data_IF_793302161007
#
_entry.id   IF_793302161007
#
_cell.length_a   1.000
_cell.length_b   1.000
_cell.length_c   1.000
_cell.angle_alpha   90.00
_cell.angle_beta   90.00
_cell.angle_gamma   90.00
#
_symmetry.space_group_name_H-M   'P 1'
#
loop_
_entity.id
_entity.type
_entity.pdbx_description
1 polymer ?
#
# COMPACT_ATOMS: atom_id res chain seq x y z
N UNK A 1 14.73 -6.72 8.94
CA UNK A 1 14.46 -6.13 7.65
C UNK A 1 13.57 -5.08 7.95
N UNK A 2 11.80 -5.46 8.33
CA UNK A 2 11.15 -4.66 8.27
C UNK A 2 11.39 -3.50 9.75
N UNK A 3 12.33 -3.83 10.25
CA UNK A 3 12.53 -2.75 11.33
C UNK A 3 13.25 -1.51 11.15
N UNK A 4 14.58 -1.81 10.06
CA UNK A 4 14.89 -1.17 9.59
C UNK A 4 13.99 -0.10 8.61
N UNK A 5 13.11 -0.59 7.56
CA UNK A 5 12.60 0.12 6.45
C UNK A 5 11.41 0.63 7.22
N UNK A 6 11.11 0.68 8.42
CA UNK A 6 9.84 1.30 9.08
C UNK A 6 10.21 2.13 9.79
N UNK A 7 11.50 2.47 10.35
CA UNK A 7 12.62 3.51 11.28
C UNK A 7 12.78 4.50 10.06
N UNK A 8 13.33 4.26 8.81
CA UNK A 8 13.65 4.80 7.94
C UNK A 8 12.57 5.51 7.58
N UNK A 9 11.38 4.75 7.01
CA UNK A 9 10.04 5.50 6.58
C UNK A 9 9.29 6.57 7.15
N UNK A 10 9.51 6.54 8.81
CA UNK A 10 9.49 7.49 9.99
C UNK A 10 10.29 8.28 9.98
N UNK A 11 11.14 7.97 9.82
CA UNK A 11 12.79 9.29 9.98
C UNK A 11 12.53 10.31 8.99
N UNK A 12 12.23 9.90 7.38
CA UNK A 12 11.82 10.49 6.51
C UNK A 12 10.16 11.80 6.56
N UNK A 13 9.18 10.88 6.86
CA UNK A 13 7.84 11.37 7.37
C UNK A 13 8.30 12.38 8.82
N UNK A 14 9.27 12.47 9.52
CA UNK A 14 9.34 13.19 10.61
C UNK A 14 10.13 14.67 10.23
N UNK A 15 11.25 14.63 9.06
CA UNK A 15 11.91 15.82 8.31
C UNK A 15 10.50 16.46 7.66
N UNK A 16 9.42 15.97 7.03
CA UNK A 16 8.54 16.26 6.49
C UNK A 16 7.46 17.53 7.19
N UNK A 17 7.44 16.85 7.86
CA UNK A 17 6.14 16.69 9.64
C UNK A 17 6.65 17.97 10.34
N UNK A 18 8.01 17.68 10.58
CA UNK A 18 8.64 18.31 11.70
C UNK A 18 9.04 20.01 11.62
N UNK A 19 7.80 20.90 12.35
CA UNK A 19 8.33 22.15 12.31
C UNK A 19 7.14 23.11 11.20
N UNK A 20 6.19 22.17 10.25
CA UNK A 20 5.01 22.66 10.01
C UNK A 20 3.90 23.01 10.29
N UNK A 21 3.76 24.62 11.04
CA UNK A 21 2.29 24.25 11.55
C UNK A 21 1.01 24.78 10.87
N UNK A 22 1.16 24.05 9.81
CA UNK A 22 -0.29 25.15 8.82
C UNK A 22 -0.94 24.43 7.98
N UNK A 23 -0.74 22.74 7.66
CA UNK A 23 -1.33 22.15 6.95
C UNK A 23 -1.40 20.46 7.13
N UNK A 24 -2.42 20.05 8.34
CA UNK A 24 -2.42 18.41 8.48
C UNK A 24 -3.26 17.30 7.70
N UNK A 25 -3.76 18.13 6.56
CA UNK A 25 -4.60 17.61 5.59
C UNK A 25 -3.27 17.29 4.25
N UNK A 26 -2.33 17.62 4.51
CA UNK A 26 -1.39 17.50 3.11
C UNK A 26 -0.16 16.12 3.28
N UNK A 27 -0.39 15.73 4.59
CA UNK A 27 0.25 14.61 4.91
C UNK A 27 -0.20 13.67 4.20
N UNK A 28 -0.29 13.07 2.79
CA UNK A 28 -0.11 12.34 2.30
C UNK A 28 0.37 11.46 1.27
N UNK A 29 0.02 9.89 1.23
CA UNK A 29 0.76 8.92 0.03
C UNK A 29 1.33 9.57 -0.68
N UNK A 30 0.80 10.23 -1.32
CA UNK A 30 0.59 11.32 -2.57
C UNK A 30 1.98 12.22 -2.62
N UNK A 31 1.80 13.40 -1.66
CA UNK A 31 2.82 13.92 -0.84
C UNK A 31 4.20 13.15 -0.57
N UNK A 32 4.29 11.93 -0.38
CA UNK A 32 5.81 11.29 -0.34
C UNK A 32 6.35 11.65 -0.91
N UNK A 33 6.18 11.99 -2.44
CA UNK A 33 7.28 12.23 -3.37
C UNK A 33 7.72 13.17 -3.16
N UNK A 34 7.14 14.25 -2.52
CA UNK A 34 7.59 15.82 -2.71
C UNK A 34 8.88 15.64 -1.54
N UNK A 35 8.58 14.50 -0.56
CA UNK A 35 9.66 14.03 0.13
C UNK A 35 10.95 14.16 -0.13
N UNK A 36 11.19 13.18 -1.34
CA UNK A 36 12.40 13.08 -1.97
C UNK A 36 12.99 14.06 -3.15
N UNK A 37 12.48 15.08 -3.35
CA UNK A 37 12.49 16.34 -4.54
C UNK A 37 14.27 16.45 -4.45
N UNK A 38 15.13 16.03 -3.38
CA UNK A 38 16.24 16.80 -3.40
C UNK A 38 17.21 15.15 -4.57
N UNK A 39 16.14 14.13 -4.11
CA UNK A 39 17.19 13.21 -5.92
C UNK A 39 16.30 13.14 -6.79
N UNK A 40 17.26 13.18 -8.10
CA UNK A 40 16.71 12.99 -9.59
C UNK A 40 16.27 11.54 -9.47
N UNK A 41 14.51 11.63 -9.63
CA UNK A 41 13.51 10.82 -9.95
C UNK A 41 13.26 10.28 -8.69
N UNK A 42 12.87 10.98 -7.69
CA UNK A 42 12.71 10.00 -5.98
C UNK A 42 11.00 9.68 -6.28
N UNK A 43 9.88 10.39 -6.90
CA UNK A 43 8.96 9.91 -7.16
C UNK A 43 9.12 8.64 -8.38
N UNK A 44 9.68 8.49 -9.22
CA UNK A 44 9.41 6.79 -9.91
C UNK A 44 9.81 5.95 -8.66
N UNK A 45 11.37 6.10 -7.92
CA UNK A 45 11.45 4.97 -6.86
C UNK A 45 10.74 5.28 -5.71
N UNK A 46 9.95 6.02 -5.52
CA UNK A 46 8.74 5.76 -4.55
C UNK A 46 7.71 5.00 -5.35
N UNK A 47 7.19 5.61 -6.60
CA UNK A 47 6.08 4.67 -7.44
C UNK A 47 6.08 3.38 -7.11
N UNK A 48 7.79 2.87 -7.56
CA UNK A 48 8.05 1.65 -7.99
C UNK A 48 8.47 0.85 -6.36
N UNK A 49 8.50 1.41 -5.49
CA UNK A 49 8.89 1.19 -4.22
C UNK A 49 7.19 0.87 -3.50
N UNK A 50 6.56 1.23 -3.86
CA UNK A 50 4.91 0.66 -3.64
C UNK A 50 4.51 -0.23 -4.42
N UNK A 51 4.49 -0.17 -5.76
CA UNK A 51 4.54 -1.07 -6.44
C UNK A 51 5.10 -2.22 -6.10
N UNK A 52 6.41 -2.57 -6.07
CA UNK A 52 6.96 -3.69 -5.06
C UNK A 52 6.64 -4.15 -4.26
N UNK A 53 5.90 -3.32 -2.91
CA UNK A 53 5.13 -3.41 -1.42
C UNK A 53 3.99 -4.16 -1.63
N UNK A 54 3.20 -3.95 -2.90
CA UNK A 54 1.97 -4.25 -3.09
C UNK A 54 2.18 -5.72 -3.95
N UNK A 55 3.10 -5.96 -4.97
CA UNK A 55 3.13 -7.28 -5.17
C UNK A 55 3.49 -8.32 -3.88
N UNK A 56 4.47 -7.74 -2.82
CA UNK A 56 4.58 -8.93 -2.29
C UNK A 56 3.67 -9.06 -1.12
N UNK A 57 3.04 -8.28 -1.14
CA UNK A 57 1.45 -7.93 -0.13
C UNK A 57 0.63 -9.83 -0.44
N UNK A 58 0.64 -9.12 -1.84
CA UNK A 58 -0.39 -9.94 -2.72
C UNK A 58 0.01 -11.77 -2.51
N UNK A 59 1.34 -12.04 -3.14
CA UNK A 59 1.43 -13.20 -2.94
C UNK A 59 1.85 -13.93 -1.57
N UNK A 60 2.10 -13.05 -0.54
CA UNK A 60 1.97 -13.66 0.96
C UNK A 60 0.54 -13.84 1.27
N UNK A 61 -0.66 -12.94 1.02
CA UNK A 61 -1.92 -13.16 1.49
C UNK A 61 -2.46 -14.55 0.50
N UNK A 62 -2.30 -14.94 -1.09
CA UNK A 62 -2.49 -15.70 -1.78
C UNK A 62 -2.13 -17.21 -0.86
N UNK A 63 -1.02 -17.10 -0.41
CA UNK A 63 -0.04 -18.44 0.26
C UNK A 63 -0.99 -18.57 1.39
N UNK A 64 -0.56 -17.69 2.26
CA UNK A 64 -0.95 -18.19 3.64
C UNK A 64 -3.03 -18.66 3.85
N UNK A 65 -3.47 -17.82 2.66
CA UNK A 65 -4.94 -18.10 2.32
C UNK A 65 -5.29 -19.81 1.91
N UNK A 66 -4.16 -20.42 1.23
CA UNK A 66 -3.93 -21.84 1.01
C UNK A 66 -3.90 -22.40 1.93
N UNK A 67 -2.76 -22.20 3.03
CA UNK A 67 -2.82 -23.14 4.39
C UNK A 67 -4.18 -22.83 5.58
N UNK A 68 -4.91 -21.58 5.22
CA UNK A 68 -6.55 -22.03 5.67
C UNK A 68 -7.31 -22.65 5.32
N UNK A 69 -7.43 -22.25 4.06
CA UNK A 69 -8.38 -23.15 3.37
C UNK A 69 -8.51 -24.17 3.56
N UNK A 70 -7.35 -25.46 2.92
CA UNK A 70 -6.86 -26.80 2.67
C UNK A 70 -6.77 -27.15 4.82
N UNK A 71 -6.31 -26.38 5.46
CA UNK A 71 -6.56 -26.95 6.84
C UNK A 71 -7.91 -26.45 6.90
N UNK A 72 -8.53 -25.49 7.34
CA UNK A 72 -10.00 -25.15 8.24
C UNK A 72 -11.42 -25.51 7.34
N UNK A 73 -11.19 -25.75 6.27
CA UNK A 73 -12.23 -25.15 4.71
C UNK A 73 -12.20 -26.40 4.24
N UNK A 74 -11.14 -27.08 3.87
CA UNK A 74 -10.95 -28.36 3.04
C UNK A 74 -11.54 -27.95 1.81
N UNK A 75 -11.88 -26.86 0.97
CA UNK A 75 -11.93 -26.54 -0.07
C UNK A 75 -10.77 -26.68 -0.82
N UNK A 76 -10.74 -27.28 -1.89
CA UNK A 76 -9.38 -26.74 -3.18
C UNK A 76 -9.99 -26.15 -4.39
N UNK A 77 -9.85 -24.90 -4.45
CA UNK A 77 -10.25 -23.80 -5.30
C UNK A 77 -8.09 -23.45 -6.06
N UNK A 78 -8.32 -22.85 -6.92
CA UNK A 78 -7.42 -23.06 -8.09
C UNK A 78 -6.96 -21.46 -7.64
N UNK A 79 -5.44 -21.48 -7.68
CA UNK A 79 -4.90 -20.31 -6.88
C UNK A 79 -5.75 -18.36 -7.52
N UNK A 80 -5.76 -18.75 -8.80
CA UNK A 80 -6.02 -17.26 -9.96
C UNK A 80 -7.29 -17.17 -9.39
N UNK A 81 -8.57 -18.42 -9.26
CA UNK A 81 -9.66 -17.56 -9.02
C UNK A 81 -9.67 -17.43 -7.59
N UNK A 82 -9.11 -17.75 -6.79
CA UNK A 82 -9.31 -17.13 -5.43
C UNK A 82 -8.45 -16.01 -5.66
N UNK A 83 -7.28 -15.31 -6.04
CA UNK A 83 -6.81 -14.00 -6.23
C UNK A 83 -7.49 -13.29 -7.21
N UNK A 84 -8.54 -13.50 -7.81
CA UNK A 84 -9.09 -12.60 -8.60
C UNK A 84 -10.05 -12.37 -8.09
N UNK A 85 -11.30 -13.69 -7.05
CA UNK A 85 -12.10 -13.29 -6.35
C UNK A 85 -11.88 -11.82 -4.78
N UNK A 86 -10.74 -12.19 -4.18
CA UNK A 86 -10.08 -11.53 -3.40
C UNK A 86 -9.62 -10.18 -3.64
N UNK A 87 -9.29 -10.03 -5.32
CA UNK A 87 -8.83 -9.09 -5.35
C UNK A 87 -10.15 -7.88 -5.96
N UNK A 88 -11.61 -8.68 -6.46
CA UNK A 88 -12.92 -8.18 -6.80
C UNK A 88 -13.15 -7.50 -5.24
N UNK A 89 -13.21 -8.54 -4.91
CA UNK A 89 -13.85 -7.69 -3.01
C UNK A 89 -13.28 -6.91 -2.64
N UNK A 90 -11.98 -6.11 -2.26
CA UNK A 90 -11.12 -5.57 -2.10
C UNK A 90 -11.49 -4.35 -2.81
N UNK A 91 -11.47 -4.29 -4.26
CA UNK A 91 -11.59 -3.41 -4.86
C UNK A 91 -12.62 -2.51 -4.87
N UNK A 92 -14.06 -3.42 -4.66
CA UNK A 92 -15.18 -2.81 -4.49
C UNK A 92 -15.57 -1.47 -3.46
N UNK A 93 -14.89 -1.78 -1.98
CA UNK A 93 -15.15 -0.70 -1.16
C UNK A 93 -14.56 0.50 -1.54
N UNK A 94 -12.43 0.10 -2.05
CA UNK A 94 -12.16 1.37 -3.00
C UNK A 94 -12.73 1.74 -3.92
N UNK A 95 -13.58 1.46 -4.84
CA UNK A 95 -14.49 2.25 -6.01
C UNK A 95 -15.06 2.65 -5.31
N UNK A 96 -16.11 2.45 -4.79
CA UNK A 96 -17.07 2.98 -3.88
C UNK A 96 -16.57 4.40 -3.07
N UNK A 97 -15.90 4.43 -2.21
CA UNK A 97 -14.95 5.19 -2.21
C UNK A 97 -14.93 6.37 -3.00
N UNK A 98 -13.52 6.21 -3.72
CA UNK A 98 -13.10 6.75 -5.00
C UNK A 98 -14.47 8.11 -5.43
N UNK A 99 -15.19 6.96 -6.25
CA UNK A 99 -16.80 7.50 -6.57
C UNK A 99 -17.48 8.13 -5.89
N UNK A 100 -17.05 8.14 -4.55
CA UNK A 100 -18.39 9.54 -3.63
C UNK A 100 -17.26 10.26 -3.14
N UNK A 101 -15.90 10.27 -2.88
CA UNK A 101 -14.98 11.78 -2.93
C UNK A 101 -14.65 11.82 -4.04
N UNK A 102 -14.57 12.75 -4.96
CA UNK A 102 -14.43 13.26 -5.77
C UNK A 102 -12.74 14.14 -5.68
N UNK A 103 -13.47 15.12 -4.75
CA UNK A 103 -12.80 16.55 -4.52
C UNK A 103 -11.42 16.35 -3.45
N UNK A 104 -11.41 15.05 -3.39
CA UNK A 104 -9.58 14.90 -1.82
C UNK A 104 -8.60 14.22 -2.26
N UNK A 105 -8.68 14.36 -3.82
CA UNK A 105 -7.27 13.50 -4.24
C UNK A 105 -6.24 15.00 -4.74
#
# INVERSE_FOLDING_TARGET
MSFFVNMAVVAIAAEAVYGVADDPDNVGLSDFCNYFRKLKGGCVLWGIALLAAGQSSAITTTYTGQYIMDGFLNIRLPTWTRAVMTRLIAITPCVIVSAAFPTKL
#
